data_IF_923593393437
#
_entry.id   IF_923593393437
#
_cell.length_a   1.000
_cell.length_b   1.000
_cell.length_c   1.000
_cell.angle_alpha   90.00
_cell.angle_beta   90.00
_cell.angle_gamma   90.00
#
_symmetry.space_group_name_H-M   'P 1'
#
loop_
_entity.id
_entity.type
_entity.pdbx_description
1 polymer ?
#
# COMPACT_ATOMS: atom_id res chain seq x y z
N UNK A 1 4.25 -4.98 -8.66
CA UNK A 1 4.85 -4.95 -7.07
C UNK A 1 3.84 -4.64 -6.23
N UNK A 2 4.29 -5.59 -5.28
CA UNK A 2 3.41 -4.80 -4.26
C UNK A 2 4.21 -3.49 -3.42
N UNK A 3 3.43 -2.10 -2.99
CA UNK A 3 3.37 -1.16 -2.83
C UNK A 3 3.59 -0.91 -1.35
N UNK A 4 4.39 0.59 -1.13
CA UNK A 4 4.29 0.94 0.41
C UNK A 4 5.41 -0.31 1.52
N UNK A 5 5.51 -1.56 1.03
CA UNK A 5 6.53 -2.08 1.79
C UNK A 5 8.08 -1.29 1.72
N UNK A 6 8.62 -1.02 2.72
CA UNK A 6 10.12 -0.24 2.48
C UNK A 6 11.65 -1.33 3.12
N UNK A 7 12.06 -1.03 2.66
CA UNK A 7 13.30 -1.99 2.06
C UNK A 7 14.60 -0.47 2.16
N UNK A 8 15.62 -1.25 3.10
CA UNK A 8 16.86 -0.21 3.12
C UNK A 8 18.16 -0.99 3.22
N UNK A 9 18.95 -1.20 2.43
CA UNK A 9 20.22 -1.95 2.02
C UNK A 9 21.64 -0.92 1.92
N UNK A 10 22.21 -1.96 2.23
CA UNK A 10 24.02 -1.42 2.03
C UNK A 10 24.11 -1.23 0.27
N UNK A 11 24.73 -0.19 0.63
CA UNK A 11 24.68 0.63 -1.99
C UNK A 11 26.08 -0.60 -2.23
N UNK A 12 26.81 -0.73 -1.17
CA UNK A 12 28.06 -1.59 -1.96
C UNK A 12 27.58 -3.23 -2.21
N UNK A 13 27.33 -3.30 -0.70
CA UNK A 13 26.93 -5.25 -0.66
C UNK A 13 25.63 -5.33 -1.82
N UNK A 14 24.96 -4.84 -1.23
CA UNK A 14 23.01 -5.30 -1.63
C UNK A 14 22.42 -6.24 -0.50
N UNK A 15 22.76 -5.92 0.60
CA UNK A 15 22.47 -6.73 1.65
C UNK A 15 21.52 -6.04 2.80
N UNK A 16 20.45 -6.26 2.79
CA UNK A 16 19.34 -5.46 3.55
C UNK A 16 19.97 -5.19 5.01
N UNK A 17 19.09 -3.78 5.71
CA UNK A 17 19.68 -3.80 7.03
C UNK A 17 18.97 -4.37 8.13
N UNK A 18 17.77 -4.66 8.14
CA UNK A 18 16.74 -5.75 8.19
C UNK A 18 15.78 -6.32 7.45
N UNK A 19 14.89 -7.03 8.04
CA UNK A 19 14.01 -7.84 7.16
C UNK A 19 12.77 -6.29 6.73
N UNK A 20 12.30 -6.61 5.64
CA UNK A 20 11.38 -5.84 4.87
C UNK A 20 9.94 -5.66 6.00
N UNK A 21 10.08 -3.92 6.03
CA UNK A 21 8.65 -3.54 6.82
C UNK A 21 7.37 -3.34 5.62
N UNK A 22 6.21 -4.67 6.07
CA UNK A 22 5.46 -4.85 5.14
C UNK A 22 4.24 -3.49 5.26
N UNK A 23 3.41 -3.66 4.04
CA UNK A 23 2.42 -2.73 4.51
C UNK A 23 1.49 -2.69 5.25
N UNK A 24 0.82 -4.02 5.48
CA UNK A 24 0.38 -4.55 6.53
C UNK A 24 0.84 -4.12 8.03
N UNK A 25 1.98 -3.68 8.56
CA UNK A 25 2.27 -3.62 9.42
C UNK A 25 2.31 -2.23 10.15
N UNK A 26 1.72 -2.21 11.59
CA UNK A 26 1.25 -0.76 12.54
C UNK A 26 2.29 -0.85 13.28
N UNK A 27 3.76 -1.02 13.22
CA UNK A 27 4.59 -0.97 14.06
C UNK A 27 4.66 0.94 14.56
N UNK A 28 4.54 1.58 13.54
CA UNK A 28 4.93 2.96 13.05
C UNK A 28 3.58 3.61 13.83
N UNK A 29 2.39 3.10 14.16
CA UNK A 29 1.47 4.18 14.60
C UNK A 29 1.78 5.12 15.58
N UNK A 30 2.47 5.05 16.37
CA UNK A 30 2.81 6.03 17.25
C UNK A 30 3.48 7.70 16.85
N UNK A 31 4.45 6.87 15.69
CA UNK A 31 5.15 8.53 14.74
C UNK A 31 3.92 9.13 14.28
N UNK A 32 2.80 8.31 14.05
CA UNK A 32 1.83 8.76 12.99
C UNK A 32 1.07 9.61 13.62
N UNK A 33 0.81 9.64 15.33
CA UNK A 33 -0.52 9.74 15.69
C UNK A 33 0.73 11.69 16.97
N UNK A 34 2.00 11.31 16.38
CA UNK A 34 2.62 12.45 16.69
C UNK A 34 2.96 13.44 16.10
N UNK A 35 3.10 13.14 14.30
CA UNK A 35 2.83 14.06 13.13
C UNK A 35 1.49 14.49 13.24
N UNK A 36 -0.04 14.06 13.58
CA UNK A 36 -1.33 14.19 13.54
C UNK A 36 -1.54 14.98 14.85
N UNK A 37 -0.82 15.07 15.93
CA UNK A 37 -0.62 16.10 17.35
C UNK A 37 -0.27 17.51 17.02
N UNK A 38 0.94 17.18 16.06
CA UNK A 38 1.85 18.74 15.53
C UNK A 38 0.71 18.97 14.81
N UNK A 39 -0.18 18.98 14.24
CA UNK A 39 -1.06 19.64 13.61
C UNK A 39 -0.52 19.34 11.77
N UNK A 40 -0.03 18.12 11.26
CA UNK A 40 0.58 18.46 10.07
C UNK A 40 -0.31 17.77 9.06
N UNK A 41 -1.80 16.65 9.34
CA UNK A 41 -2.35 16.40 8.44
C UNK A 41 -2.65 16.97 7.19
N UNK A 42 -3.52 18.37 7.22
CA UNK A 42 -3.59 18.90 6.16
C UNK A 42 -2.12 18.95 4.98
N UNK A 43 -1.23 19.55 5.62
CA UNK A 43 0.00 19.73 5.10
C UNK A 43 0.68 18.26 4.83
N UNK A 44 0.54 17.17 5.03
CA UNK A 44 0.92 15.84 4.11
C UNK A 44 0.00 15.48 3.16
N UNK A 45 -1.60 15.59 3.20
CA UNK A 45 -2.60 15.09 2.58
C UNK A 45 -2.46 16.36 1.44
N UNK A 46 -2.11 17.56 1.57
CA UNK A 46 -1.60 18.68 0.25
C UNK A 46 -0.70 18.00 -0.48
N UNK A 47 0.31 17.86 -0.26
CA UNK A 47 1.43 17.73 -0.75
C UNK A 47 1.90 16.81 -1.12
N UNK A 48 0.69 14.99 -0.88
CA UNK A 48 1.15 14.04 -0.97
C UNK A 48 0.29 13.04 -1.46
N UNK A 49 -1.06 13.63 -1.30
CA UNK A 49 -2.60 13.18 -1.26
C UNK A 49 -2.94 11.91 -0.31
N UNK A 50 -1.82 11.80 0.64
CA UNK A 50 -1.94 10.47 1.40
C UNK A 50 -2.41 11.16 2.63
N UNK A 51 -3.48 10.20 3.88
CA UNK A 51 -3.72 10.37 5.06
C UNK A 51 -2.06 9.88 5.41
N UNK A 52 -1.76 10.25 6.94
CA UNK A 52 -0.91 10.29 7.85
C UNK A 52 -1.41 9.15 8.71
N UNK A 53 -0.72 7.68 7.84
CA UNK A 53 -1.14 6.28 8.61
C UNK A 53 0.22 5.43 8.37
N UNK A 54 0.08 4.56 9.33
CA UNK A 54 1.78 3.10 9.12
C UNK A 54 1.50 2.77 8.05
N UNK A 55 0.46 2.75 6.76
CA UNK A 55 0.27 1.94 5.86
C UNK A 55 1.14 2.20 4.70
N UNK A 56 1.67 3.54 4.94
CA UNK A 56 2.64 4.15 3.95
C UNK A 56 4.40 4.22 4.16
N UNK A 57 5.62 4.29 3.46
CA UNK A 57 6.52 3.88 3.55
C UNK A 57 7.27 5.15 4.66
N UNK A 58 6.96 6.23 4.81
CA UNK A 58 7.80 7.03 5.29
C UNK A 58 8.17 6.79 6.37
N UNK A 59 7.36 7.06 7.52
CA UNK A 59 7.10 6.51 9.25
C UNK A 59 7.77 5.37 9.07
N UNK A 60 7.92 4.17 8.51
CA UNK A 60 8.23 2.62 8.60
C UNK A 60 10.29 2.62 8.09
N UNK A 61 10.23 3.97 7.32
CA UNK A 61 11.96 4.30 7.06
C UNK A 61 12.25 5.28 8.47
N UNK A 62 11.91 5.99 8.76
CA UNK A 62 12.22 6.68 9.83
C UNK A 62 12.31 5.76 11.23
N UNK A 63 11.01 4.80 11.49
CA UNK A 63 11.65 3.56 12.39
C UNK A 63 12.84 2.95 12.06
N UNK A 64 13.22 2.60 11.04
CA UNK A 64 14.73 1.72 10.02
C UNK A 64 15.78 2.42 11.05
N UNK A 65 15.73 3.94 10.83
CA UNK A 65 16.69 4.63 11.08
C UNK A 65 16.87 4.77 12.52
N UNK A 66 15.71 4.54 13.19
CA UNK A 66 15.88 4.91 14.96
C UNK A 66 16.59 3.78 15.80
N UNK A 67 15.54 2.51 15.38
CA UNK A 67 15.26 1.34 15.67
C UNK A 67 16.45 0.47 15.25
N UNK A 68 17.38 0.11 14.16
CA UNK A 68 18.46 -0.27 13.82
C UNK A 68 19.58 -0.14 14.15
N UNK A 69 20.46 -0.45 14.95
CA UNK A 69 21.76 -0.17 15.41
C UNK A 69 22.48 0.32 13.94
N UNK A 70 23.13 1.72 14.30
CA UNK A 70 24.17 1.86 13.40
C UNK A 70 23.97 2.36 11.81
N UNK A 71 22.19 2.31 11.69
CA UNK A 71 21.99 2.31 10.46
C UNK A 71 21.49 4.14 10.18
N UNK A 72 21.69 4.98 10.83
CA UNK A 72 21.71 6.47 10.98
C UNK A 72 22.78 6.91 10.64
N UNK A 73 23.81 6.83 11.11
CA UNK A 73 25.00 7.38 11.06
C UNK A 73 25.45 6.80 9.63
N UNK A 74 25.47 5.05 9.14
CA UNK A 74 25.01 4.89 7.32
C UNK A 74 24.49 5.58 6.67
N UNK A 75 23.04 5.96 6.57
CA UNK A 75 22.69 6.59 5.93
C UNK A 75 23.17 8.05 5.74
N UNK A 76 23.38 8.80 6.79
CA UNK A 76 24.00 9.89 6.62
C UNK A 76 25.13 10.24 6.06
N UNK A 77 26.21 9.11 5.87
CA UNK A 77 26.88 9.35 4.88
C UNK A 77 26.77 8.63 3.19
N UNK A 78 25.51 8.42 3.06
CA UNK A 78 25.49 7.78 1.84
C UNK A 78 25.32 6.34 1.56
N UNK A 79 25.88 5.93 2.73
CA UNK A 79 26.05 4.18 2.46
C UNK A 79 24.83 3.38 2.45
N UNK A 80 23.70 3.63 2.32
CA UNK A 80 22.48 2.81 2.57
C UNK A 80 21.71 3.69 1.69
N UNK A 81 20.79 2.79 0.71
CA UNK A 81 19.46 3.37 -0.08
C UNK A 81 18.24 2.51 0.73
N UNK A 82 17.27 3.47 0.02
CA UNK A 82 15.77 2.90 0.91
C UNK A 82 14.88 2.65 -1.13
N UNK A 83 14.42 1.68 -0.73
CA UNK A 83 13.65 1.55 -1.71
C UNK A 83 12.10 0.47 -1.07
N UNK A 84 10.71 0.40 -2.05
CA UNK A 84 9.92 -0.32 -2.14
C UNK A 84 11.01 -1.38 -2.78
N UNK A 85 9.51 -2.61 -3.34
CA UNK A 85 9.89 -3.86 -3.49
C UNK A 85 10.71 -3.83 -5.34
N UNK A 86 9.72 -3.02 -5.80
CA UNK A 86 10.30 -2.38 -7.38
C UNK A 86 11.84 -1.98 -7.32
N UNK A 87 11.96 -0.86 -6.49
CA UNK A 87 13.51 -0.08 -6.39
C UNK A 87 14.55 -1.39 -6.17
N UNK A 88 14.18 -2.03 -5.35
CA UNK A 88 14.93 -3.15 -5.30
C UNK A 88 14.76 -4.24 -5.97
N UNK A 89 13.98 -4.83 -6.85
CA UNK A 89 13.93 -5.37 -7.94
C UNK A 89 15.16 -4.83 -9.11
N UNK A 90 14.46 -3.53 -9.48
CA UNK A 90 15.39 -2.67 -10.20
C UNK A 90 17.13 -3.29 -10.01
N UNK A 91 17.33 -2.65 -9.01
CA UNK A 91 18.39 -2.07 -8.66
C UNK A 91 19.36 -3.71 -8.32
N UNK A 92 18.59 -5.01 -7.56
CA UNK A 92 19.21 -5.90 -8.22
C UNK A 92 19.48 -6.75 -9.29
N UNK A 93 18.46 -6.46 -10.38
CA UNK A 93 18.54 -7.09 -11.76
C UNK A 93 19.14 -6.29 -12.54
N UNK A 94 19.52 -5.35 -12.06
CA UNK A 94 20.79 -3.75 -13.14
C UNK A 94 22.24 -4.23 -12.26
N UNK A 95 22.24 -5.13 -11.45
CA UNK A 95 23.44 -5.25 -10.56
C UNK A 95 23.65 -3.75 -9.56
N UNK A 96 23.08 -3.42 -9.24
CA UNK A 96 23.24 -2.00 -8.84
C UNK A 96 23.83 -0.82 -8.92
N UNK A 97 23.23 -1.09 -10.73
CA UNK A 97 23.86 0.24 -11.53
C UNK A 97 22.42 1.25 -11.27
N UNK A 98 21.16 0.93 -11.18
CA UNK A 98 20.04 1.64 -11.19
C UNK A 98 19.40 1.78 -10.07
N UNK A 99 19.35 2.53 -9.27
CA UNK A 99 18.58 3.14 -7.96
C UNK A 99 17.41 4.08 -8.07
N UNK A 100 16.43 3.39 -8.54
CA UNK A 100 15.14 4.62 -9.32
C UNK A 100 14.05 3.99 -9.24
N UNK A 101 13.15 4.35 -9.09
CA UNK A 101 11.66 4.24 -8.64
C UNK A 101 10.72 4.82 -9.99
N UNK A 102 9.65 4.52 -10.01
CA UNK A 102 8.34 5.21 -10.81
C UNK A 102 7.76 5.96 -10.00
N UNK A 103 6.26 6.86 -10.43
CA UNK A 103 5.87 8.14 -9.78
C UNK A 103 4.82 7.17 -9.43
N UNK A 104 3.92 6.10 -9.79
CA UNK A 104 3.24 5.42 -8.87
C UNK A 104 3.83 4.91 -7.58
N UNK A 105 4.72 3.99 -7.14
CA UNK A 105 5.56 3.47 -6.09
C UNK A 105 6.15 5.11 -5.39
N UNK A 106 6.37 5.85 -5.72
CA UNK A 106 6.81 7.26 -5.03
C UNK A 106 5.79 7.53 -4.43
N UNK A 107 4.27 7.76 -5.38
CA UNK A 107 3.53 8.33 -4.71
C UNK A 107 2.58 7.67 -3.50
N UNK A 108 3.20 6.59 -3.10
CA UNK A 108 2.69 5.69 -1.88
C UNK A 108 3.63 5.92 -0.43
N UNK A 109 4.94 6.56 -0.82
CA UNK A 109 5.87 6.73 0.10
C UNK A 109 5.35 7.65 1.18
N UNK A 110 4.00 8.58 1.11
CA UNK A 110 4.01 9.66 1.91
C UNK A 110 5.67 10.80 1.97
N UNK A 111 6.42 10.56 1.33
CA UNK A 111 7.55 11.39 1.11
C UNK A 111 7.40 12.35 -0.19
N UNK A 112 6.64 11.93 -0.96
CA UNK A 112 6.58 11.90 -2.55
C UNK A 112 5.68 13.54 -2.68
N UNK A 113 6.26 14.31 -3.27
CA UNK A 113 5.01 15.16 -3.26
C UNK A 113 4.06 15.39 -4.95
N UNK A 114 2.99 14.68 -4.76
CA UNK A 114 2.17 14.46 -5.89
C UNK A 114 1.71 15.96 -7.13
N UNK A 115 2.28 17.15 -6.58
CA UNK A 115 1.93 17.92 -7.35
C UNK A 115 3.89 19.02 -8.00
N UNK A 116 4.60 18.44 -7.31
CA UNK A 116 5.83 19.03 -7.83
C UNK A 116 6.85 18.15 -9.02
N UNK A 117 5.90 16.52 -8.41
CA UNK A 117 7.03 15.35 -9.47
C UNK A 117 8.13 15.26 -8.61
N UNK A 118 8.34 15.62 -7.13
CA UNK A 118 9.52 15.68 -6.02
C UNK A 118 9.53 14.83 -4.72
N UNK A 119 10.58 14.42 -4.39
CA UNK A 119 11.12 14.36 -3.03
C UNK A 119 10.49 15.27 -2.42
N UNK A 120 9.97 15.40 -1.12
CA UNK A 120 9.39 16.60 -0.65
C UNK A 120 10.54 17.26 0.73
N UNK A 121 11.12 18.14 0.49
CA UNK A 121 12.04 18.08 1.66
C UNK A 121 11.72 18.62 2.74
N UNK A 122 10.56 19.74 2.74
CA UNK A 122 10.20 19.75 4.50
C UNK A 122 9.61 18.68 4.89
N UNK A 123 8.70 17.67 4.30
CA UNK A 123 8.24 16.03 4.66
C UNK A 123 9.85 15.09 5.46
N UNK A 124 10.99 15.26 4.30
CA UNK A 124 12.11 14.81 4.81
C UNK A 124 12.55 15.28 5.93
N UNK A 125 12.50 16.49 6.11
CA UNK A 125 13.50 17.11 7.16
C UNK A 125 12.56 16.75 8.76
N UNK A 126 11.10 16.86 8.21
CA UNK A 126 10.19 16.62 9.53
C UNK A 126 10.26 15.01 10.10
N UNK A 127 10.42 14.50 9.31
CA UNK A 127 10.47 12.82 9.31
C UNK A 127 12.09 12.13 9.94
N UNK A 128 12.96 13.53 9.67
CA UNK A 128 14.47 12.87 9.77
C UNK A 128 14.81 11.63 8.61
N UNK A 129 14.91 11.74 7.63
CA UNK A 129 14.84 11.20 6.59
C UNK A 129 16.25 11.99 5.66
N UNK A 130 17.27 11.39 6.04
CA UNK A 130 18.67 11.28 4.85
C UNK A 130 17.97 11.67 3.13
N UNK A 131 17.89 12.67 2.40
CA UNK A 131 17.43 12.69 1.07
C UNK A 131 18.47 11.38 -0.09
N UNK A 132 19.52 11.47 0.39
CA UNK A 132 20.45 10.71 0.00
C UNK A 132 20.53 9.26 -0.28
N UNK A 133 19.27 8.52 0.49
CA UNK A 133 19.12 7.42 0.51
C UNK A 133 17.98 6.86 -0.99
N UNK A 134 17.11 7.89 -1.02
CA UNK A 134 16.34 8.10 -2.07
C UNK A 134 16.52 8.02 -3.39
N UNK A 135 15.44 7.23 -4.12
CA UNK A 135 15.72 6.55 -5.72
C UNK A 135 15.43 7.74 -6.46
N UNK A 136 15.93 8.09 -7.84
CA UNK A 136 15.43 8.95 -8.60
C UNK A 136 14.02 8.02 -9.26
N UNK A 137 13.57 9.04 -9.25
CA UNK A 137 11.47 9.07 -9.55
C UNK A 137 11.82 9.20 -11.44
N UNK A 138 11.16 7.90 -11.67
CA UNK A 138 11.24 8.24 -13.22
C UNK A 138 9.67 7.97 -13.65
N UNK A 139 8.96 8.12 -14.91
CA UNK A 139 7.95 7.66 -15.79
C UNK A 139 7.83 6.46 -15.42
N UNK A 140 6.69 5.76 -15.38
CA UNK A 140 6.25 4.72 -15.25
C UNK A 140 6.43 3.72 -16.50
N UNK A 141 6.52 4.43 -17.63
CA UNK A 141 7.01 3.63 -18.96
C UNK A 141 8.10 4.55 -19.57
N UNK A 142 9.18 4.04 -19.11
CA UNK A 142 10.67 4.38 -19.76
C UNK A 142 11.62 3.51 -19.65
N UNK A 143 12.73 3.46 -19.94
CA UNK A 143 13.88 2.90 -19.44
C UNK A 143 14.79 2.71 -18.34
N UNK A 144 14.76 1.90 -17.11
CA UNK A 144 15.21 2.35 -16.40
C UNK A 144 16.71 1.75 -16.18
N UNK A 145 17.06 0.82 -16.51
CA UNK A 145 18.14 -0.19 -16.88
C UNK A 145 18.37 -0.82 -17.62
N UNK A 146 19.15 -1.72 -17.46
CA UNK A 146 19.50 -3.00 -18.08
C UNK A 146 19.48 -4.55 -16.69
N UNK A 147 18.82 -5.35 -16.93
CA UNK A 147 18.73 -6.49 -16.19
C UNK A 147 20.12 -7.40 -16.78
N UNK A 148 21.04 -7.97 -15.81
CA UNK A 148 21.81 -8.64 -16.31
C UNK A 148 21.71 -9.89 -17.01
N UNK A 149 22.43 -10.27 -17.90
CA UNK A 149 22.68 -11.42 -18.93
C UNK A 149 22.41 -12.45 -18.15
N UNK A 150 23.03 -12.72 -16.66
CA UNK A 150 22.98 -13.90 -16.05
C UNK A 150 21.63 -14.26 -15.93
N UNK A 151 20.72 -13.40 -15.12
CA UNK A 151 19.20 -14.14 -15.19
C UNK A 151 18.48 -14.21 -16.21
N UNK A 152 18.79 -14.11 -17.81
CA UNK A 152 17.71 -14.01 -18.63
C UNK A 152 18.87 -14.58 -20.29
N UNK A 153 19.87 -15.22 -19.41
CA UNK A 153 20.46 -15.33 -20.83
C UNK A 153 21.57 -13.84 -22.09
N UNK A 154 20.76 -12.83 -21.96
CA UNK A 154 21.03 -11.83 -22.72
C UNK A 154 20.96 -10.17 -21.91
N UNK A 155 21.44 -9.18 -21.59
CA UNK A 155 20.70 -8.24 -21.44
C UNK A 155 19.19 -7.84 -21.69
N UNK A 156 18.84 -7.49 -20.64
CA UNK A 156 17.06 -7.00 -21.14
C UNK A 156 16.83 -5.76 -20.39
N UNK A 157 16.30 -4.68 -21.44
CA UNK A 157 15.75 -3.47 -20.71
C UNK A 157 14.67 -3.33 -19.98
N UNK A 158 14.82 -3.06 -18.43
CA UNK A 158 13.43 -2.97 -17.78
C UNK A 158 12.68 -1.82 -18.43
N UNK A 159 11.68 -1.56 -18.85
CA UNK A 159 10.86 -0.40 -19.30
C UNK A 159 9.83 -0.13 -19.00
N UNK A 160 8.92 -0.67 -17.64
CA UNK A 160 8.19 -0.58 -17.03
C UNK A 160 8.55 -0.84 -15.62
N UNK A 161 7.64 -0.11 -15.04
CA UNK A 161 7.53 -0.26 -13.64
C UNK A 161 5.99 0.50 -13.10
N UNK A 162 5.63 -0.39 -11.96
CA UNK A 162 4.09 0.18 -11.47
C UNK A 162 3.81 -0.32 -10.37
N UNK A 163 3.02 0.12 -9.27
CA UNK A 163 2.38 -0.55 -8.36
C UNK A 163 1.48 -1.52 -8.95
N UNK A 164 1.12 -2.31 -7.75
CA UNK A 164 0.39 -3.50 -8.38
C UNK A 164 -0.94 -3.01 -8.15
N UNK A 165 -2.06 -2.05 -8.24
CA UNK A 165 -2.97 -1.40 -7.99
C UNK A 165 -3.37 -0.65 -9.07
N UNK A 166 -1.63 0.10 -9.12
CA UNK A 166 -2.12 1.12 -10.54
C UNK A 166 -1.82 0.32 -12.51
N UNK A 167 -0.82 -0.92 -12.05
CA UNK A 167 -0.91 -1.65 -12.97
C UNK A 167 -2.28 -1.80 -13.29
N UNK A 168 -2.69 -2.45 -12.55
CA UNK A 168 -4.53 -3.42 -12.52
C UNK A 168 -5.48 -2.47 -13.06
N UNK A 169 -4.98 -1.03 -12.73
CA UNK A 169 -6.37 -0.17 -13.69
C UNK A 169 -5.76 0.03 -15.20
N UNK A 170 -4.62 0.06 -15.23
CA UNK A 170 -4.18 0.26 -16.57
C UNK A 170 -4.48 -1.08 -17.30
N UNK A 171 -4.01 -2.19 -16.71
CA UNK A 171 -4.70 -3.01 -16.92
C UNK A 171 -6.20 -3.37 -17.37
N UNK A 172 -6.97 -3.05 -16.77
CA UNK A 172 -8.06 -3.13 -17.01
C UNK A 172 -9.22 -1.97 -17.62
N UNK A 173 -7.86 -1.55 -18.53
CA UNK A 173 -8.41 -0.20 -19.79
C UNK A 173 -9.35 0.95 -18.73
N UNK A 174 -8.67 1.44 -17.65
CA UNK A 174 -9.35 2.33 -17.11
C UNK A 174 -8.73 3.96 -17.73
N UNK A 175 -8.42 4.38 -18.93
CA UNK A 175 -7.84 5.10 -18.94
C UNK A 175 -8.56 6.39 -19.30
N UNK A 176 -9.97 6.22 -19.39
CA UNK A 176 -10.51 7.20 -18.99
C UNK A 176 -10.92 8.14 -17.68
N UNK A 177 -10.85 9.59 -17.02
CA UNK A 177 -11.41 9.92 -15.75
C UNK A 177 -13.02 9.10 -15.41
N UNK A 178 -13.46 8.92 -14.59
CA UNK A 178 -14.10 8.03 -13.70
C UNK A 178 -14.30 6.99 -13.74
N UNK A 179 -13.51 6.00 -14.61
CA UNK A 179 -13.30 4.48 -14.84
C UNK A 179 -12.67 3.30 -13.82
N UNK A 180 -12.96 3.23 -13.31
CA UNK A 180 -12.42 2.67 -12.02
C UNK A 180 -12.78 0.90 -12.23
N UNK A 181 -11.30 0.71 -11.44
CA UNK A 181 -11.34 -1.05 -10.93
C UNK A 181 -11.52 -1.32 -9.14
N UNK A 182 -11.85 -2.78 -8.80
CA UNK A 182 -11.69 -2.98 -7.61
C UNK A 182 -10.79 -4.31 -7.74
N UNK A 183 -10.41 -4.44 -6.85
CA UNK A 183 -9.24 -5.77 -6.62
C UNK A 183 -9.50 -6.24 -5.57
N UNK A 184 -10.32 -7.48 -5.17
CA UNK A 184 -10.44 -8.28 -4.51
C UNK A 184 -9.58 -9.36 -3.81
N UNK A 185 -8.81 -9.06 -3.26
CA UNK A 185 -7.45 -10.19 -2.70
C UNK A 185 -7.44 -10.15 -1.23
N UNK A 186 -6.31 -10.03 -1.09
CA UNK A 186 -6.05 -10.04 1.17
C UNK A 186 -6.95 -9.21 1.32
N UNK A 187 -6.67 -7.66 0.57
CA UNK A 187 -7.16 -6.57 0.94
C UNK A 187 -8.38 -6.77 -0.35
N UNK A 188 -9.29 -5.16 -0.36
CA UNK A 188 -10.11 -4.61 -1.15
C UNK A 188 -9.51 -3.18 -1.78
N UNK A 189 -9.27 -3.39 -3.48
CA UNK A 189 -8.27 -2.31 -3.58
C UNK A 189 -9.47 -1.54 -4.78
N UNK A 190 -9.50 -0.09 -4.40
CA UNK A 190 -10.84 0.36 -5.16
C UNK A 190 -10.11 1.58 -5.89
N UNK A 191 -9.71 1.14 -7.36
CA UNK A 191 -8.90 2.68 -8.16
C UNK A 191 -9.66 3.17 -8.83
N UNK A 192 -9.84 4.57 -8.76
CA UNK A 192 -10.58 4.76 -9.92
C UNK A 192 -9.55 6.73 -10.61
N UNK A 193 -9.30 6.23 -11.77
CA UNK A 193 -8.65 7.30 -12.75
C UNK A 193 -9.64 9.18 -12.37
N UNK A 194 -8.69 10.01 -11.75
CA UNK A 194 -9.36 11.49 -11.90
C UNK A 194 -8.58 12.06 -13.18
N UNK A 195 -7.87 11.69 -14.52
CA UNK A 195 -7.64 12.44 -15.00
C UNK A 195 -6.34 12.73 -14.87
N UNK A 196 -5.51 13.95 -15.39
CA UNK A 196 -4.33 14.73 -15.19
C UNK A 196 -4.46 15.64 -14.05
N UNK A 197 -5.49 15.96 -12.93
CA UNK A 197 -5.26 16.72 -11.89
C UNK A 197 -5.71 15.96 -10.66
N UNK A 198 -5.13 16.19 -9.60
CA UNK A 198 -5.03 15.24 -8.16
C UNK A 198 -6.48 16.18 -7.56
N UNK A 199 -7.28 15.20 -7.12
CA UNK A 199 -8.95 15.03 -6.50
C UNK A 199 -8.38 14.97 -5.01
N UNK A 200 -8.45 16.08 -3.89
CA UNK A 200 -8.86 15.48 -2.89
C UNK A 200 -10.15 15.37 -2.72
N UNK A 201 -10.43 14.19 -1.89
CA UNK A 201 -11.79 13.53 -1.57
C UNK A 201 -12.02 14.07 0.04
N UNK A 202 -13.43 14.49 0.17
CA UNK A 202 -13.81 14.80 1.45
C UNK A 202 -14.25 13.37 2.43
N UNK A 203 -14.03 12.43 1.55
CA UNK A 203 -14.83 10.84 2.16
C UNK A 203 -13.80 9.87 2.68
N UNK A 204 -12.91 10.52 2.78
CA UNK A 204 -11.28 9.36 3.83
C UNK A 204 -10.90 8.84 2.18
N UNK A 205 -10.83 9.00 0.86
CA UNK A 205 -10.04 8.60 0.43
C UNK A 205 -8.94 9.18 -0.22
N UNK A 206 -7.63 8.54 -0.69
CA UNK A 206 -6.27 9.12 -0.66
C UNK A 206 -6.29 9.86 -2.28
N UNK A 207 -5.62 10.49 -2.32
CA UNK A 207 -5.25 10.74 -3.95
C UNK A 207 -3.67 10.07 -4.40
N UNK A 208 -3.34 9.46 -5.18
CA UNK A 208 -2.06 8.73 -5.78
C UNK A 208 -2.06 8.96 -7.27
N UNK A 209 -0.59 9.09 -7.69
CA UNK A 209 -0.65 8.61 -9.31
C UNK A 209 -0.66 7.21 -9.55
N UNK A 210 -1.34 7.44 -10.73
CA UNK A 210 -1.70 6.16 -11.72
C UNK A 210 -0.89 5.68 -12.87
N UNK A 211 -0.16 6.41 -13.14
CA UNK A 211 1.24 6.55 -14.25
C UNK A 211 1.24 7.66 -14.64
N UNK A 212 2.64 8.02 -14.65
CA UNK A 212 3.41 8.49 -15.66
C UNK A 212 3.65 8.23 -17.00
N UNK A 213 3.61 8.62 -18.29
CA UNK A 213 3.95 8.17 -19.50
C UNK A 213 4.38 9.30 -20.25
N UNK A 214 5.47 9.36 -21.22
CA UNK A 214 5.85 10.51 -21.36
C UNK A 214 6.19 11.67 -20.85
N UNK A 215 5.35 12.68 -20.76
CA UNK A 215 5.19 14.00 -19.99
C UNK A 215 3.53 13.77 -19.46
N UNK A 216 2.76 12.97 -19.85
CA UNK A 216 1.77 13.34 -18.69
C UNK A 216 1.14 12.35 -17.95
N UNK A 217 1.06 12.88 -17.04
CA UNK A 217 0.67 12.56 -15.78
C UNK A 217 -0.68 12.02 -15.05
N UNK A 218 -1.30 10.86 -14.72
CA UNK A 218 -2.56 10.77 -14.62
C UNK A 218 -2.32 10.32 -13.08
N UNK A 219 -3.64 10.89 -12.57
CA UNK A 219 -3.87 10.62 -11.01
C UNK A 219 -5.06 9.65 -10.91
N UNK A 220 -5.19 8.49 -9.66
CA UNK A 220 -6.40 8.47 -9.35
C UNK A 220 -6.64 9.18 -7.81
N UNK A 221 -8.21 8.08 -7.21
CA UNK A 221 -8.30 8.27 -6.07
C UNK A 221 -8.70 6.50 -5.42
N UNK A 222 -8.33 6.94 -4.35
CA UNK A 222 -8.03 5.42 -3.94
C UNK A 222 -8.91 4.76 -2.55
N UNK A 223 -9.72 3.83 -2.70
CA UNK A 223 -10.51 3.52 -1.48
C UNK A 223 -9.47 2.12 -0.99
N UNK A 224 -8.55 1.90 0.07
CA UNK A 224 -7.88 0.68 0.77
C UNK A 224 -8.38 0.46 1.96
N UNK A 225 -9.14 -1.02 1.61
CA UNK A 225 -9.83 -1.71 2.49
C UNK A 225 -8.56 -3.21 2.95
N UNK A 226 -8.22 -2.97 3.85
CA UNK A 226 -7.18 -4.10 4.53
C UNK A 226 -7.45 -5.42 4.61
N UNK A 227 -8.63 -5.73 5.29
CA UNK A 227 -9.15 -7.23 4.83
C UNK A 227 -10.46 -7.43 4.19
N UNK A 228 -9.81 -8.50 3.25
CA UNK A 228 -11.18 -8.87 2.18
C UNK A 228 -10.84 -10.51 2.25
N UNK A 229 -10.16 -10.91 1.31
CA UNK A 229 -9.69 -12.73 1.53
C UNK A 229 -9.42 -12.91 2.34
N UNK A 230 -8.66 -12.07 2.83
CA UNK A 230 -8.36 -12.49 4.95
C UNK A 230 -8.64 -13.10 5.51
N UNK A 231 -10.42 -12.15 5.49
CA UNK A 231 -11.35 -12.94 6.69
C UNK A 231 -11.51 -14.14 6.37
N UNK A 232 -11.80 -14.93 4.86
CA UNK A 232 -11.66 -15.84 5.00
C UNK A 232 -11.14 -17.19 5.15
N UNK A 233 -9.59 -16.53 4.67
CA UNK A 233 -8.59 -16.66 4.88
C UNK A 233 -7.92 -17.49 6.36
N UNK A 234 -8.80 -16.40 7.51
CA UNK A 234 -8.49 -16.76 8.77
C UNK A 234 -9.70 -17.40 9.12
N UNK A 235 -11.03 -17.96 8.55
CA UNK A 235 -12.29 -18.63 8.89
C UNK A 235 -11.95 -20.16 8.91
N UNK A 236 -11.03 -20.33 7.59
CA UNK A 236 -10.63 -21.41 7.05
C UNK A 236 -9.07 -22.07 8.17
N UNK A 237 -8.19 -21.01 7.94
CA UNK A 237 -6.64 -21.18 8.70
C UNK A 237 -6.36 -21.25 9.89
N UNK A 238 -7.63 -20.58 10.30
CA UNK A 238 -7.29 -20.21 12.40
C UNK A 238 -8.66 -20.69 12.84
N UNK A 239 -9.87 -20.43 12.56
CA UNK A 239 -10.92 -20.44 13.56
C UNK A 239 -11.58 -21.88 13.20
N UNK A 240 -10.82 -22.93 11.96
CA UNK A 240 -11.36 -23.77 11.01
C UNK A 240 -12.74 -24.46 10.85
N UNK A 241 -13.69 -22.83 10.86
CA UNK A 241 -14.71 -23.11 10.83
C UNK A 241 -15.29 -23.85 8.89
N UNK A 242 -14.42 -23.53 7.98
CA UNK A 242 -14.67 -24.07 6.61
C UNK A 242 -13.23 -24.76 6.66
N UNK A 243 -13.24 -25.68 5.47
CA UNK A 243 -12.09 -26.82 4.67
C UNK A 243 -11.57 -25.75 3.51
N UNK A 244 -12.77 -25.13 2.96
CA UNK A 244 -12.16 -24.52 1.74
C UNK A 244 -12.49 -23.04 1.61
N UNK A 245 -12.29 -22.03 0.83
CA UNK A 245 -13.02 -20.82 0.56
C UNK A 245 -14.38 -21.05 -0.29
N UNK A 246 -14.39 -22.21 -1.06
CA UNK A 246 -15.38 -22.14 -1.59
C UNK A 246 -16.74 -22.81 -0.96
N UNK A 247 -16.40 -22.89 0.45
CA UNK A 247 -17.43 -23.75 1.65
C UNK A 247 -17.92 -22.04 2.09
N UNK A 248 -17.35 -21.45 1.56
CA UNK A 248 -18.22 -19.71 2.11
C UNK A 248 -19.44 -19.41 1.38
N UNK A 249 -19.99 -19.45 -0.17
CA UNK A 249 -20.87 -19.11 -0.41
C UNK A 249 -22.08 -19.98 0.04
N UNK A 250 -21.61 -21.54 -0.23
CA UNK A 250 -22.59 -22.40 0.19
C UNK A 250 -22.78 -22.69 1.19
N UNK A 251 -22.42 -22.17 2.61
CA UNK A 251 -22.52 -21.97 3.86
C UNK A 251 -23.24 -20.83 3.79
N UNK A 252 -22.87 -19.80 3.49
CA UNK A 252 -24.02 -17.99 3.26
C UNK A 252 -25.79 -18.43 2.89
N UNK A 253 -25.57 -19.45 1.89
CA UNK A 253 -26.67 -19.21 0.80
C UNK A 253 -27.62 -20.27 2.13
N UNK A 254 -26.99 -21.39 4.01
CA UNK A 254 -28.11 -21.80 4.23
C UNK A 254 -28.84 -20.94 5.51
N UNK A 255 -28.74 -19.38 5.57
CA UNK A 255 -29.09 -18.25 6.00
C UNK A 255 -29.80 -17.55 5.19
N UNK A 256 -30.62 -16.93 6.06
CA UNK A 256 -31.63 -16.48 5.19
C UNK A 256 -31.11 -14.32 5.62
N UNK A 257 -30.11 -14.45 6.77
CA UNK A 257 -30.03 -13.11 7.38
C UNK A 257 -28.65 -13.64 8.64
N UNK A 258 -28.13 -12.44 9.30
CA UNK A 258 -27.13 -12.55 10.01
C UNK A 258 -27.65 -12.75 11.17
N UNK A 259 -29.14 -13.19 11.75
CA UNK A 259 -29.61 -12.64 13.35
C UNK A 259 -28.94 -12.28 14.17
N UNK A 260 -28.80 -10.88 13.62
CA UNK A 260 -28.07 -10.07 14.70
C UNK A 260 -26.80 -10.08 14.83
N UNK A 261 -26.14 -10.90 14.18
CA UNK A 261 -24.51 -11.27 14.36
C UNK A 261 -23.51 -10.80 13.30
N UNK A 262 -22.87 -9.99 13.79
CA UNK A 262 -21.78 -9.05 12.74
C UNK A 262 -20.27 -9.01 13.64
N UNK A 263 -19.59 -9.43 12.42
CA UNK A 263 -17.80 -9.27 12.20
C UNK A 263 -17.29 -8.49 11.45
N UNK A 264 -16.67 -7.94 12.50
CA UNK A 264 -15.63 -6.66 11.79
C UNK A 264 -14.57 -7.24 11.50
N UNK A 265 -14.00 -7.43 10.64
CA UNK A 265 -12.47 -7.95 10.42
C UNK A 265 -11.30 -7.14 10.38
N UNK A 266 -11.51 -6.21 11.44
CA UNK A 266 -10.18 -5.08 11.19
C UNK A 266 -8.88 -5.63 11.96
N UNK A 267 -8.30 -6.66 11.79
CA UNK A 267 -7.26 -7.19 12.36
C UNK A 267 -5.41 -6.49 12.01
N UNK A 268 -6.08 -5.68 11.40
CA UNK A 268 -4.61 -4.85 11.10
C UNK A 268 -4.73 -3.25 10.74
N UNK A 269 -6.08 -3.02 11.87
CA UNK A 269 -6.86 -1.21 11.84
C UNK A 269 -8.31 -1.39 10.34
N UNK A 270 -8.46 -0.16 10.42
CA UNK A 270 -9.15 -0.18 9.48
C UNK A 270 -8.62 0.98 8.72
N UNK A 271 -9.33 0.57 7.15
CA UNK A 271 -8.34 1.50 6.13
C UNK A 271 -9.15 2.84 5.61
N UNK A 272 -9.52 2.87 4.54
CA UNK A 272 -10.83 4.11 3.92
C UNK A 272 -12.05 3.44 4.53
N UNK A 273 -13.49 4.16 4.89
CA UNK A 273 -12.96 5.76 4.99
C UNK A 273 -12.03 6.51 6.27
N UNK A 274 -12.16 5.01 7.27
CA UNK A 274 -12.42 5.41 8.60
C UNK A 274 -10.62 5.82 8.88
N UNK A 275 -9.48 5.29 8.54
CA UNK A 275 -8.35 5.32 8.74
C UNK A 275 -8.02 5.30 10.42
N UNK A 276 -8.28 4.09 11.17
CA UNK A 276 -8.07 3.78 12.14
C UNK A 276 -7.40 2.55 12.30
N UNK A 277 -6.39 2.92 12.72
CA UNK A 277 -5.35 2.24 12.48
C UNK A 277 -4.98 1.23 14.26
N UNK A 278 -6.36 1.77 14.98
CA UNK A 278 -6.08 0.87 16.46
C UNK A 278 -7.07 0.13 16.08
N UNK A 279 -8.28 -0.15 15.37
CA UNK A 279 -9.25 -0.76 15.81
C UNK A 279 -8.63 -2.33 15.62
N UNK A 280 -9.70 -2.98 16.06
CA UNK A 280 -9.31 -4.79 16.03
C UNK A 280 -10.55 -6.00 15.47
N UNK A 281 -10.64 -6.88 14.92
CA UNK A 281 -11.14 -7.11 14.95
C UNK A 281 -12.16 -7.56 16.17
N UNK A 282 -13.66 -7.55 15.53
CA UNK A 282 -14.54 -7.75 17.07
C UNK A 282 -15.92 -8.76 16.32
N UNK A 283 -16.61 -9.46 16.99
CA UNK A 283 -18.00 -10.09 16.86
C UNK A 283 -19.02 -9.93 17.33
N UNK A 284 -20.20 -9.30 17.04
CA UNK A 284 -21.06 -8.44 17.99
C UNK A 284 -22.13 -9.71 17.69
N UNK A 285 -23.24 -9.41 18.97
CA UNK A 285 -24.24 -10.01 18.96
C UNK A 285 -24.12 -11.85 18.95
N UNK A 286 -23.09 -12.49 19.69
CA UNK A 286 -23.41 -13.98 19.98
C UNK A 286 -24.31 -14.14 20.52
N UNK A 287 -25.15 -14.88 20.21
CA UNK A 287 -26.60 -15.13 21.37
C UNK A 287 -26.49 -17.14 20.70
N UNK A 288 -26.67 -17.75 21.60
CA UNK A 288 -26.58 -19.26 21.63
C UNK A 288 -27.50 -19.89 20.22
N UNK A 289 -28.16 -19.12 19.87
CA UNK A 289 -28.89 -19.39 18.01
C UNK A 289 -27.31 -18.98 17.00
N UNK A 290 -26.76 -18.34 17.53
CA UNK A 290 -25.48 -18.19 16.25
C UNK A 290 -25.06 -19.08 15.84
N UNK A 291 -24.14 -19.64 15.14
CA UNK A 291 -23.95 -20.95 14.08
C UNK A 291 -22.46 -20.05 13.22
N UNK A 292 -22.09 -21.01 12.79
CA UNK A 292 -21.35 -20.98 11.42
C UNK A 292 -21.54 -20.03 10.61
N UNK A 293 -22.80 -20.89 10.36
CA UNK A 293 -23.39 -20.00 9.01
C UNK A 293 -23.56 -18.46 8.93
N UNK A 294 -24.30 -17.78 10.17
CA UNK A 294 -24.24 -16.60 9.97
C UNK A 294 -23.41 -15.98 10.13
N UNK A 295 -22.37 -16.38 10.69
CA UNK A 295 -21.16 -15.79 10.99
C UNK A 295 -20.56 -15.63 9.24
N UNK A 296 -20.64 -16.37 8.68
CA UNK A 296 -20.23 -16.24 7.11
C UNK A 296 -21.32 -15.81 6.17
N UNK A 297 -22.16 -15.85 6.19
CA UNK A 297 -22.97 -14.45 5.61
C UNK A 297 -22.79 -13.06 5.40
N UNK A 298 -22.74 -12.96 7.14
CA UNK A 298 -21.85 -10.92 6.71
C UNK A 298 -20.63 -10.68 6.28
N UNK A 299 -19.57 -12.13 6.21
CA UNK A 299 -18.12 -11.83 5.95
C UNK A 299 -18.11 -12.14 4.49
N UNK A 300 -19.40 -12.83 3.73
CA UNK A 300 -19.37 -13.47 2.37
C UNK A 300 -19.58 -12.31 1.71
N UNK A 301 -21.22 -11.63 1.86
CA UNK A 301 -22.04 -10.93 1.74
C UNK A 301 -21.97 -9.44 2.01
N UNK A 302 -21.21 -8.88 2.49
CA UNK A 302 -20.83 -7.24 2.50
C UNK A 302 -21.09 -6.56 1.30
N UNK A 303 -21.22 -6.66 0.55
CA UNK A 303 -21.27 -6.42 -1.00
C UNK A 303 -22.90 -6.50 -1.84
N UNK A 304 -23.51 -7.56 -1.41
CA UNK A 304 -24.77 -7.48 -1.38
C UNK A 304 -25.66 -6.23 -1.42
N UNK A 305 -25.28 -5.28 -1.97
CA UNK A 305 -26.63 -3.90 -1.86
C UNK A 305 -28.07 -4.60 -1.82
N UNK A 306 -28.42 -4.99 -0.14
CA UNK A 306 -29.80 -4.48 -0.43
C UNK A 306 -30.50 -3.18 -1.07
N UNK A 307 -31.11 -3.20 -1.79
CA UNK A 307 -31.97 -2.34 -2.00
C UNK A 307 -32.97 -2.29 -1.34
N UNK A 308 -32.71 -1.12 -0.11
CA UNK A 308 -33.75 -0.90 0.13
C UNK A 308 -34.39 0.37 -0.47
#
# INVERSE_FOLDING_TARGET
>A
NQRETTIVWDRKTGEPVCRAIVWQCRRTSAYCDELKEKGLVEEFRGKTGLVIDAYFSGTKLRWILENVPGVRARAERGELLFGTVETWLIWKLTGGKAHVTDYSNASRTMLFNINTLRWDDEILAELDIPKCMLPEVRPSSCIYGEALAQYFGAPIPIAGAAGDQQAALFGQTCYAPGEAKNTYGTGCFLLMNTGEKPVSSTHGLVTTIAWGIGDKITYALEGSIFVGGAAIQWLRDEMKLIESSADSEYMAQKVNDTNGCYVVPAFTGLGAPYWDQYARGTILGLTRGVNKYLSLIHISEPTRLQLI
#
